data_IF_704951087135
#
_entry.id   IF_704951087135
#
_cell.length_a   1.000
_cell.length_b   1.000
_cell.length_c   1.000
_cell.angle_alpha   90.00
_cell.angle_beta   90.00
_cell.angle_gamma   90.00
#
_symmetry.space_group_name_H-M   'P 1'
#
loop_
_entity.id
_entity.type
_entity.pdbx_description
1 polymer ?
#
# COMPACT_ATOMS: atom_id res chain seq x y z
N UNK A 1 -19.43 21.93 4.23
CA UNK A 1 -18.91 20.96 3.40
C UNK A 1 -17.64 21.37 3.69
N UNK A 2 -17.30 22.21 2.03
CA UNK A 2 -16.09 22.25 1.18
C UNK A 2 -15.24 22.95 2.32
N UNK A 3 -15.11 24.03 3.21
CA UNK A 3 -14.59 24.41 4.20
C UNK A 3 -13.89 23.66 5.27
N UNK A 4 -15.14 22.82 5.81
CA UNK A 4 -15.14 21.65 6.73
C UNK A 4 -13.25 20.18 6.26
N UNK A 5 -13.89 20.15 4.83
CA UNK A 5 -13.07 19.17 4.10
C UNK A 5 -11.60 19.58 4.25
N UNK A 6 -11.39 21.15 3.64
CA UNK A 6 -10.09 21.67 3.35
C UNK A 6 -9.72 21.64 4.84
N UNK A 7 -9.95 22.42 6.02
CA UNK A 7 -9.52 22.43 7.44
C UNK A 7 -8.88 21.45 7.76
N UNK A 8 -10.08 20.14 7.57
CA UNK A 8 -9.56 18.58 8.16
C UNK A 8 -8.27 18.48 7.70
N UNK A 9 -7.98 18.22 6.53
CA UNK A 9 -6.76 17.91 5.65
C UNK A 9 -5.42 19.28 5.90
N UNK A 10 -5.68 20.52 6.03
CA UNK A 10 -4.59 21.23 6.31
C UNK A 10 -4.08 21.13 7.45
N UNK A 11 -5.02 20.82 8.71
CA UNK A 11 -5.23 20.45 10.11
C UNK A 11 -3.87 19.08 10.35
N UNK A 12 -4.49 17.77 9.10
CA UNK A 12 -4.38 16.61 9.68
C UNK A 12 -2.53 17.00 8.70
N UNK A 13 -2.62 17.50 7.80
CA UNK A 13 -1.60 17.23 6.65
C UNK A 13 0.10 18.43 7.13
N UNK A 14 -0.44 19.60 7.89
CA UNK A 14 0.61 20.51 8.98
C UNK A 14 1.51 19.42 9.94
N UNK A 15 0.70 18.53 10.57
CA UNK A 15 0.94 17.78 11.55
C UNK A 15 1.74 16.37 11.02
N UNK A 16 1.13 15.94 9.41
CA UNK A 16 1.78 14.95 8.89
C UNK A 16 3.32 14.98 8.85
N UNK A 17 3.28 16.47 8.21
CA UNK A 17 4.68 17.27 7.50
C UNK A 17 5.86 17.54 9.23
N UNK A 18 5.42 16.70 10.28
CA UNK A 18 6.07 17.30 11.61
C UNK A 18 7.37 17.31 11.15
N UNK A 19 8.89 17.62 11.59
CA UNK A 19 9.81 16.62 11.74
C UNK A 19 9.90 15.77 12.86
N UNK A 20 8.69 15.64 14.38
CA UNK A 20 9.04 14.62 14.97
C UNK A 20 7.47 13.97 15.10
N UNK A 21 7.99 12.85 15.26
CA UNK A 21 7.19 11.69 14.91
C UNK A 21 5.71 11.97 15.52
N UNK A 22 5.60 11.94 16.78
CA UNK A 22 4.28 11.88 17.78
C UNK A 22 3.47 12.92 16.95
N UNK A 23 3.94 14.00 16.44
CA UNK A 23 3.15 15.37 15.39
C UNK A 23 2.72 14.47 14.30
N UNK A 24 3.77 13.33 13.58
CA UNK A 24 3.01 12.53 12.10
C UNK A 24 2.23 12.03 13.10
N UNK A 25 2.15 10.98 13.80
CA UNK A 25 1.51 10.22 13.81
C UNK A 25 -0.13 10.46 14.32
N UNK A 26 -0.30 11.62 14.99
CA UNK A 26 -1.31 12.82 15.38
C UNK A 26 -1.95 12.74 14.14
N UNK A 27 -1.33 13.70 13.19
CA UNK A 27 -1.40 14.15 11.45
C UNK A 27 -1.97 12.74 10.77
N UNK A 28 -1.69 11.64 10.53
CA UNK A 28 -1.66 10.36 10.22
C UNK A 28 -2.81 10.08 10.62
N UNK A 29 -3.61 10.17 11.94
CA UNK A 29 -4.50 9.32 12.42
C UNK A 29 -5.47 10.98 12.07
N UNK A 30 -5.59 11.57 12.18
CA UNK A 30 -6.48 12.83 11.48
C UNK A 30 -7.14 12.49 10.11
N UNK A 31 -5.77 12.16 9.16
CA UNK A 31 -6.06 12.16 7.67
C UNK A 31 -7.12 11.12 7.73
N UNK A 32 -6.30 9.88 8.55
CA UNK A 32 -7.56 8.69 8.07
C UNK A 32 -8.33 8.90 8.68
N UNK A 33 -8.74 9.67 9.98
CA UNK A 33 -10.73 9.62 10.30
C UNK A 33 -11.09 10.33 9.32
N UNK A 34 -10.26 11.73 8.51
CA UNK A 34 -11.14 12.53 7.57
C UNK A 34 -11.18 11.35 6.45
N UNK A 35 -10.23 10.99 5.83
CA UNK A 35 -10.54 10.26 4.43
C UNK A 35 -11.99 8.78 4.98
N UNK A 36 -12.00 8.77 6.26
CA UNK A 36 -13.55 7.33 6.41
C UNK A 36 -14.66 8.38 6.17
N UNK A 37 -14.49 9.39 6.80
CA UNK A 37 -15.98 10.06 6.88
C UNK A 37 -16.11 10.77 5.66
N UNK A 38 -14.88 10.83 4.45
CA UNK A 38 -15.11 11.53 3.35
C UNK A 38 -15.66 10.25 2.10
N UNK A 39 -15.44 8.77 2.45
CA UNK A 39 -15.29 7.31 2.03
C UNK A 39 -17.24 7.64 1.76
N UNK A 40 -17.58 8.30 3.13
CA UNK A 40 -19.42 7.62 3.10
C UNK A 40 -20.21 9.13 2.39
N UNK A 41 -19.37 9.57 1.95
CA UNK A 41 -19.91 10.99 1.50
C UNK A 41 -20.03 10.98 -0.13
N UNK A 42 -20.97 11.17 -1.08
CA UNK A 42 -20.25 11.42 -2.78
C UNK A 42 -19.93 12.89 -2.73
N UNK A 43 -20.55 13.89 -2.09
CA UNK A 43 -20.14 15.38 -2.16
C UNK A 43 -19.03 15.54 -1.48
N UNK A 44 -18.73 14.68 -0.30
CA UNK A 44 -17.10 14.79 -0.03
C UNK A 44 -16.21 14.06 -0.45
N UNK A 45 -16.37 13.18 -1.34
CA UNK A 45 -15.84 12.70 -2.52
C UNK A 45 -15.16 13.78 -3.37
N UNK A 46 -16.12 14.32 -3.98
CA UNK A 46 -16.11 15.02 -5.09
C UNK A 46 -15.07 16.37 -4.54
N UNK A 47 -15.20 17.26 -2.96
CA UNK A 47 -14.70 17.80 -2.58
C UNK A 47 -13.16 17.37 -1.84
N UNK A 48 -12.70 16.37 -2.04
CA UNK A 48 -11.51 15.81 -1.40
C UNK A 48 -10.83 15.69 -2.69
N UNK A 49 -11.52 15.17 -3.91
CA UNK A 49 -10.59 15.11 -5.30
C UNK A 49 -10.65 16.55 -5.99
N UNK A 50 -11.24 17.58 -5.70
CA UNK A 50 -10.88 19.14 -5.80
C UNK A 50 -9.56 19.66 -4.82
N UNK A 51 -9.66 19.77 -4.03
CA UNK A 51 -8.70 19.89 -3.18
C UNK A 51 -7.51 19.26 -3.20
N UNK A 52 -7.46 17.97 -3.31
CA UNK A 52 -5.59 16.79 -4.54
C UNK A 52 -5.49 17.89 -5.38
N UNK A 53 -6.00 19.07 -6.16
CA UNK A 53 -4.95 20.04 -7.42
C UNK A 53 -4.85 20.90 -6.54
N UNK A 54 -4.80 21.06 -5.31
CA UNK A 54 -4.27 22.29 -4.25
C UNK A 54 -3.23 21.81 -4.03
N UNK A 55 -2.26 22.29 -4.19
CA UNK A 55 -0.25 21.54 -3.77
C UNK A 55 -0.66 21.33 -2.46
N UNK A 56 -1.03 22.49 -1.68
CA UNK A 56 -0.75 22.81 -0.38
C UNK A 56 -1.90 21.71 0.81
N UNK A 57 -2.74 21.09 -0.47
CA UNK A 57 -3.51 20.14 0.07
C UNK A 57 -3.32 18.83 -0.34
N UNK A 58 -2.36 18.46 -0.86
CA UNK A 58 -1.92 17.31 -1.51
C UNK A 58 -1.65 16.03 -0.42
N UNK A 59 -2.14 14.90 -0.19
CA UNK A 59 -1.73 14.25 0.56
C UNK A 59 -0.60 13.43 0.18
N UNK A 60 -0.85 12.68 -1.02
CA UNK A 60 0.33 12.06 -1.61
C UNK A 60 1.96 12.19 -1.20
N UNK A 61 2.00 13.19 -1.56
CA UNK A 61 3.46 14.04 -1.79
C UNK A 61 3.71 14.00 -0.35
N UNK A 62 2.79 14.47 0.88
CA UNK A 62 3.07 14.53 2.17
C UNK A 62 3.55 13.19 3.31
N UNK A 63 2.82 11.92 2.09
CA UNK A 63 2.90 10.45 2.99
C UNK A 63 4.89 10.16 2.78
N UNK A 64 5.12 10.76 1.20
CA UNK A 64 6.39 9.94 1.05
C UNK A 64 7.69 11.16 0.85
N UNK A 65 7.20 11.98 1.60
CA UNK A 65 8.16 13.04 1.91
C UNK A 65 8.75 12.90 3.06
N UNK A 66 8.07 12.43 3.92
CA UNK A 66 8.09 12.75 5.44
C UNK A 66 7.88 11.26 6.10
N UNK A 67 7.55 9.89 6.14
CA UNK A 67 7.09 8.78 6.38
C UNK A 67 7.59 7.60 5.67
N UNK A 68 7.47 7.69 4.62
CA UNK A 68 7.37 7.07 3.52
C UNK A 68 9.13 6.74 2.93
N UNK A 69 9.46 7.97 3.02
CA UNK A 69 11.01 8.10 2.48
C UNK A 69 11.45 6.74 2.48
N UNK A 70 12.57 6.66 1.66
CA UNK A 70 13.31 5.53 1.69
C UNK A 70 14.59 6.05 2.44
N UNK A 71 15.25 5.32 3.20
CA UNK A 71 16.76 5.57 4.28
C UNK A 71 17.72 5.51 3.24
N UNK A 72 17.56 5.92 2.21
CA UNK A 72 18.92 5.61 1.33
C UNK A 72 19.31 7.51 0.73
N UNK A 73 17.98 7.95 1.44
CA UNK A 73 18.18 9.61 1.06
C UNK A 73 18.79 10.59 2.21
N UNK A 74 19.30 9.53 3.40
CA UNK A 74 19.56 10.55 4.43
C UNK A 74 21.37 10.32 3.94
N UNK A 75 21.84 11.07 4.03
CA UNK A 75 23.61 11.94 3.97
C UNK A 75 24.25 10.77 5.26
N UNK A 76 24.87 9.72 4.73
CA UNK A 76 25.35 9.15 5.54
C UNK A 76 26.48 9.62 6.12
N UNK A 77 25.91 10.16 7.26
CA UNK A 77 27.44 10.89 8.68
C UNK A 77 28.73 10.43 8.54
N UNK A 78 29.57 11.16 7.91
CA UNK A 78 30.82 11.54 8.40
C UNK A 78 31.07 12.29 9.51
N UNK A 79 31.56 11.84 10.69
CA UNK A 79 31.29 12.88 11.88
C UNK A 79 32.48 13.68 11.83
N UNK A 80 33.38 13.96 10.91
CA UNK A 80 34.90 14.40 10.47
C UNK A 80 35.09 15.90 10.75
N UNK A 81 33.74 16.43 10.66
CA UNK A 81 33.72 17.89 10.96
C UNK A 81 32.70 19.03 11.78
N UNK A 82 33.04 19.44 12.50
CA UNK A 82 32.63 20.17 13.76
C UNK A 82 32.19 20.77 14.22
N UNK A 83 32.85 22.33 13.42
CA UNK A 83 33.14 23.75 13.50
C UNK A 83 32.75 24.06 12.17
N UNK A 84 30.94 24.71 12.19
CA UNK A 84 30.55 26.25 11.29
C UNK A 84 29.15 25.33 10.37
N UNK A 85 28.85 24.20 11.28
CA UNK A 85 28.15 23.62 9.96
C UNK A 85 26.53 24.05 10.55
N UNK A 86 25.29 24.59 9.57
CA UNK A 86 23.99 24.67 10.74
C UNK A 86 23.57 23.66 10.81
N UNK A 87 22.69 23.54 12.32
CA UNK A 87 22.12 22.06 12.61
C UNK A 87 21.16 21.21 11.68
N UNK A 88 21.64 20.12 11.12
CA UNK A 88 21.29 19.75 10.60
C UNK A 88 19.94 19.11 11.01
N UNK A 89 18.89 19.56 10.23
CA UNK A 89 17.75 18.99 10.59
C UNK A 89 17.58 17.53 10.55
N UNK A 90 17.58 16.98 11.79
CA UNK A 90 17.07 15.72 12.14
C UNK A 90 16.09 15.00 12.31
N UNK A 91 15.59 14.17 10.95
CA UNK A 91 14.33 14.03 11.01
C UNK A 91 14.18 12.49 11.81
N UNK A 92 13.33 12.48 12.67
CA UNK A 92 12.78 11.58 13.22
C UNK A 92 12.71 10.36 12.48
N UNK A 93 13.27 9.24 12.64
CA UNK A 93 12.96 7.91 11.49
C UNK A 93 11.58 7.36 12.04
N UNK A 94 10.51 6.93 10.64
CA UNK A 94 9.39 6.68 11.09
C UNK A 94 9.36 5.82 11.71
N UNK A 95 8.23 5.79 12.80
CA UNK A 95 7.91 4.43 13.27
C UNK A 95 6.98 3.69 12.99
N UNK A 96 7.13 1.98 13.59
CA UNK A 96 6.37 0.92 12.46
C UNK A 96 4.99 1.38 12.95
N UNK A 97 4.25 1.89 13.36
CA UNK A 97 3.22 2.38 13.63
C UNK A 97 2.75 3.61 12.69
N UNK A 98 3.80 4.66 12.30
CA UNK A 98 3.69 5.90 11.89
C UNK A 98 3.23 5.26 9.91
N UNK A 99 4.23 4.17 10.08
CA UNK A 99 4.33 4.08 8.55
C UNK A 99 3.29 3.08 8.31
N UNK A 100 2.68 2.08 9.12
CA UNK A 100 1.45 1.28 8.52
C UNK A 100 0.02 2.04 8.46
N UNK A 101 0.12 3.71 9.40
CA UNK A 101 -0.93 4.62 9.17
C UNK A 101 -0.93 5.22 8.05
N UNK A 102 0.83 5.77 7.51
CA UNK A 102 0.79 6.71 6.39
C UNK A 102 0.26 5.33 5.21
N UNK A 103 0.92 4.14 5.05
CA UNK A 103 0.09 3.21 4.68
C UNK A 103 -1.25 2.99 4.14
N UNK A 104 -2.15 2.92 5.15
CA UNK A 104 -3.77 3.12 5.46
C UNK A 104 -4.03 4.43 5.14
N UNK A 105 -3.23 5.49 5.02
CA UNK A 105 -3.81 7.27 4.57
C UNK A 105 -3.75 6.78 3.07
N UNK A 106 -2.42 6.55 2.25
CA UNK A 106 -2.19 6.23 1.25
C UNK A 106 -3.55 5.53 0.20
N UNK A 107 -3.79 4.35 0.84
CA UNK A 107 -5.00 3.12 0.38
C UNK A 107 -6.22 3.74 0.19
N UNK A 108 -6.37 4.79 1.23
CA UNK A 108 -7.72 5.22 1.04
C UNK A 108 -7.87 6.54 0.21
N UNK A 109 -6.50 7.08 0.12
CA UNK A 109 -6.51 8.26 -0.89
C UNK A 109 -6.56 7.40 -2.29
N UNK A 110 -5.80 6.72 -2.40
CA UNK A 110 -6.27 5.90 -3.75
C UNK A 110 -7.22 5.18 -4.28
N UNK A 111 -7.99 4.90 -3.20
CA UNK A 111 -9.47 4.53 -3.23
C UNK A 111 -10.04 5.16 -4.33
N UNK A 112 -10.48 6.71 -2.95
CA UNK A 112 -11.24 7.66 -3.51
C UNK A 112 -10.99 8.32 -4.70
N UNK A 113 -9.83 8.50 -4.64
CA UNK A 113 -9.21 9.70 -6.09
C UNK A 113 -7.97 8.91 -6.98
N UNK A 114 -8.70 8.97 -8.31
CA UNK A 114 -7.33 8.19 -9.40
C UNK A 114 -6.02 8.85 -9.73
N UNK A 115 -6.15 10.18 -9.07
CA UNK A 115 -4.52 10.64 -9.62
C UNK A 115 -3.88 10.95 -8.36
N UNK A 116 -4.28 10.05 -7.58
CA UNK A 116 -3.58 9.92 -6.23
C UNK A 116 -2.76 8.79 -6.28
N UNK A 117 -3.09 8.31 -7.38
CA UNK A 117 -2.42 6.85 -7.71
C UNK A 117 -0.90 7.10 -8.61
N UNK A 118 -1.16 7.92 -9.85
CA UNK A 118 -0.55 8.75 -10.25
C UNK A 118 0.32 9.56 -9.45
N UNK A 119 0.08 10.45 -8.73
CA UNK A 119 1.35 10.72 -7.82
C UNK A 119 2.23 9.88 -6.88
N UNK A 120 1.95 8.63 -6.53
CA UNK A 120 2.18 7.59 -6.09
C UNK A 120 3.30 7.09 -6.94
N UNK A 121 2.55 6.78 -7.95
CA UNK A 121 3.97 6.68 -9.30
C UNK A 121 5.56 7.76 -9.40
N UNK A 122 4.93 8.82 -9.22
CA UNK A 122 5.85 9.94 -9.64
C UNK A 122 6.80 10.33 -8.42
N UNK A 123 6.12 9.37 -6.86
CA UNK A 123 7.02 8.68 -5.62
C UNK A 123 7.84 7.66 -5.72
N UNK A 124 7.83 6.82 -6.68
CA UNK A 124 8.18 5.40 -6.97
C UNK A 124 7.64 4.32 -6.01
N UNK A 125 6.34 5.06 -5.80
CA UNK A 125 5.41 3.82 -4.88
C UNK A 125 5.07 2.81 -4.68
N UNK A 126 5.50 2.09 -5.70
CA UNK A 126 5.25 0.22 -6.01
C UNK A 126 7.06 0.05 -5.45
N UNK A 127 8.00 0.62 -5.86
CA UNK A 127 9.02 0.34 -5.06
C UNK A 127 9.47 0.49 -4.10
N UNK A 128 8.58 1.72 -3.32
CA UNK A 128 8.99 1.66 -2.10
C UNK A 128 8.17 0.79 -0.77
N UNK A 129 6.83 0.47 -1.34
CA UNK A 129 6.18 -0.58 -0.82
C UNK A 129 6.84 -1.77 -0.93
N UNK A 130 7.26 -1.83 -2.02
CA UNK A 130 8.52 -3.62 -1.85
C UNK A 130 9.13 -3.75 -0.97
N UNK A 131 10.09 -2.45 -0.95
CA UNK A 131 11.02 -2.36 0.16
C UNK A 131 10.72 -2.48 1.80
N UNK A 132 9.41 -1.75 1.74
CA UNK A 132 8.65 -2.05 2.97
C UNK A 132 8.36 -3.40 3.06
N UNK A 133 7.86 -4.07 2.30
CA UNK A 133 7.39 -5.87 2.39
C UNK A 133 8.56 -6.66 2.52
N UNK A 134 9.90 -6.21 2.21
CA UNK A 134 10.70 -6.86 2.55
C UNK A 134 11.43 -6.88 3.62
N UNK A 135 11.59 -5.52 3.98
CA UNK A 135 12.25 -4.93 5.18
C UNK A 135 11.84 -4.83 6.76
N UNK A 136 10.01 -4.36 6.65
CA UNK A 136 9.45 -4.45 7.85
C UNK A 136 9.17 -5.28 8.61
N UNK A 137 8.32 -5.41 9.92
CA UNK A 137 7.15 -6.17 10.40
C UNK A 137 6.08 -6.28 9.95
N UNK A 138 5.13 -7.23 10.52
CA UNK A 138 4.34 -7.64 10.29
C UNK A 138 3.17 -6.57 9.76
N UNK A 139 3.04 -5.43 11.16
CA UNK A 139 2.51 -4.47 11.14
C UNK A 139 2.49 -3.56 9.65
N UNK A 140 3.54 -3.49 9.42
CA UNK A 140 3.80 -2.39 7.91
C UNK A 140 3.49 -3.39 6.60
N UNK A 141 3.72 -4.54 6.46
CA UNK A 141 3.92 -5.44 5.54
C UNK A 141 2.22 -5.88 5.64
N UNK A 142 1.79 -6.25 5.97
CA UNK A 142 0.10 -6.12 6.36
C UNK A 142 -0.64 -5.02 5.85
N UNK A 143 0.15 -3.72 5.79
CA UNK A 143 -1.04 -2.70 5.12
C UNK A 143 -0.05 -2.00 4.57
N UNK A 144 0.61 -2.84 3.69
CA UNK A 144 1.38 -2.48 2.57
C UNK A 144 0.70 -3.49 1.40
N UNK A 145 0.08 -4.70 1.96
CA UNK A 145 -0.59 -5.56 0.98
C UNK A 145 -2.04 -4.49 0.67
N UNK A 146 -2.77 -4.22 1.58
CA UNK A 146 -3.79 -3.59 1.19
C UNK A 146 -3.38 -1.96 0.38
N UNK A 147 -2.32 -1.57 0.62
CA UNK A 147 -1.75 -0.16 -0.18
C UNK A 147 -1.18 -1.11 -1.50
N UNK A 148 -0.81 -1.46 -2.00
CA UNK A 148 -0.71 -1.57 -3.48
C UNK A 148 -1.45 -2.56 -4.08
N UNK A 149 -3.01 -3.29 -3.95
CA UNK A 149 -3.81 -2.80 -3.82
C UNK A 149 -4.58 -1.79 -4.62
N UNK A 150 -4.60 -1.07 -3.80
CA UNK A 150 -5.33 0.11 -4.35
C UNK A 150 -4.50 1.04 -5.49
N UNK A 151 -3.49 0.97 -5.13
CA UNK A 151 -2.42 1.34 -6.31
C UNK A 151 -2.22 1.23 -7.91
N UNK A 152 -2.81 -0.40 -7.42
CA UNK A 152 -2.91 -1.21 -9.03
C UNK A 152 -3.90 -0.97 -9.84
N UNK A 153 -5.16 -0.84 -8.35
CA UNK A 153 -6.25 -0.87 -9.20
C UNK A 153 -6.39 0.09 -10.39
N UNK A 154 -7.17 -0.57 -11.52
CA UNK A 154 -7.23 0.33 -13.22
C UNK A 154 -5.90 1.83 -13.55
N UNK A 155 -4.51 0.75 -12.99
CA UNK A 155 -3.69 1.16 -13.27
C UNK A 155 -2.23 0.49 -14.06
N UNK A 156 -2.70 0.45 -15.15
CA UNK A 156 -1.57 -0.42 -16.21
C UNK A 156 -0.13 -0.16 -15.59
N UNK A 157 0.18 1.29 -15.64
CA UNK A 157 1.81 1.40 -15.06
C UNK A 157 1.97 1.45 -13.79
N UNK A 158 1.24 1.34 -12.55
CA UNK A 158 1.43 0.39 -11.35
C UNK A 158 1.47 -1.12 -11.38
N UNK A 159 0.54 -1.51 -11.83
CA UNK A 159 0.76 -2.95 -12.40
C UNK A 159 2.68 -3.27 -12.99
N UNK A 160 2.70 -2.77 -14.17
CA UNK A 160 3.94 -3.09 -14.70
C UNK A 160 4.83 -2.87 -14.35
N UNK A 161 5.30 -1.63 -13.28
CA UNK A 161 5.93 -1.42 -12.06
C UNK A 161 6.13 -2.37 -10.96
N UNK A 162 4.98 -2.94 -10.42
CA UNK A 162 5.07 -4.13 -9.74
C UNK A 162 6.16 -5.44 -10.13
N UNK A 163 5.91 -5.52 -11.26
CA UNK A 163 6.07 -6.72 -12.14
C UNK A 163 7.65 -6.50 -12.16
N UNK A 164 8.07 -5.76 -12.19
CA UNK A 164 9.42 -4.86 -12.59
C UNK A 164 10.27 -4.49 -11.46
N UNK A 165 9.71 -4.22 -10.20
CA UNK A 165 10.31 -3.97 -9.31
C UNK A 165 10.47 -5.59 -8.33
N UNK A 166 9.65 -6.71 -9.16
CA UNK A 166 9.97 -8.07 -8.26
C UNK A 166 8.69 -8.22 -7.16
N UNK A 167 7.53 -7.51 -7.70
CA UNK A 167 6.70 -7.72 -6.47
C UNK A 167 5.74 -8.92 -6.32
N UNK A 168 5.77 -9.89 -7.49
CA UNK A 168 5.45 -11.04 -7.15
C UNK A 168 6.29 -12.13 -6.20
N UNK A 169 7.28 -11.73 -6.73
CA UNK A 169 8.76 -13.07 -5.92
C UNK A 169 8.55 -12.16 -4.48
N UNK A 170 8.52 -11.21 -3.62
CA UNK A 170 8.24 -10.59 -2.45
C UNK A 170 7.60 -10.94 -1.95
N UNK A 171 6.18 -10.79 -2.74
CA UNK A 171 5.14 -11.18 -2.34
C UNK A 171 5.39 -13.15 -1.92
N UNK A 172 5.50 -13.69 -2.75
CA UNK A 172 6.10 -15.17 -2.64
C UNK A 172 6.39 -16.04 -1.71
N UNK A 173 7.60 -14.48 -1.27
CA UNK A 173 9.03 -15.11 -0.30
C UNK A 173 8.69 -15.19 0.74
N UNK A 174 7.70 -13.82 1.38
CA UNK A 174 7.04 -13.48 2.49
C UNK A 174 6.59 -14.71 2.90
N UNK A 175 4.95 -15.22 1.69
CA UNK A 175 4.49 -16.21 1.93
C UNK A 175 4.60 -17.20 2.28
N UNK A 176 6.02 -17.87 2.00
CA UNK A 176 6.43 -19.33 1.97
C UNK A 176 7.61 -19.06 3.43
N UNK A 177 8.20 -17.90 3.42
CA UNK A 177 9.12 -17.50 5.15
C UNK A 177 8.10 -18.19 6.31
N UNK A 178 8.35 -19.45 6.64
CA UNK A 178 8.29 -20.11 8.04
C UNK A 178 8.16 -19.62 8.90
N UNK A 179 8.99 -18.49 9.14
CA UNK A 179 9.37 -17.64 10.52
C UNK A 179 8.54 -16.97 10.49
N UNK A 180 7.80 -16.24 9.81
CA UNK A 180 6.90 -14.81 9.56
C UNK A 180 6.16 -15.25 9.63
N UNK A 181 5.20 -14.58 10.42
CA UNK A 181 3.73 -14.02 11.24
C UNK A 181 2.69 -14.74 10.50
N UNK A 182 2.06 -15.86 10.95
CA UNK A 182 0.81 -16.58 9.70
C UNK A 182 -0.26 -15.94 9.40
N UNK A 183 -0.14 -14.90 10.03
CA UNK A 183 -1.59 -14.03 9.35
C UNK A 183 -1.10 -12.63 8.12
N UNK A 184 0.47 -12.68 8.46
CA UNK A 184 0.85 -11.85 6.94
C UNK A 184 1.20 -13.35 6.16
N UNK A 185 1.63 -13.92 6.37
CA UNK A 185 1.62 -15.15 5.11
C UNK A 185 0.55 -15.80 4.60
N UNK A 186 -1.24 -15.47 5.39
CA UNK A 186 -2.26 -15.68 4.97
C UNK A 186 -2.45 -14.92 4.09
N UNK A 187 -2.21 -13.22 4.61
CA UNK A 187 -2.69 -12.04 3.68
C UNK A 187 -2.08 -12.28 2.36
N UNK A 188 -0.72 -12.35 2.45
CA UNK A 188 0.02 -12.19 1.12
C UNK A 188 -0.96 -13.46 0.26
N UNK A 189 -1.22 -14.57 0.38
CA UNK A 189 -2.42 -15.42 -0.79
C UNK A 189 -3.85 -14.75 -0.81
N UNK A 190 -4.01 -14.21 0.23
CA UNK A 190 -5.85 -13.22 0.07
C UNK A 190 -4.76 -11.81 -0.99
N UNK A 191 -3.91 -11.35 -0.80
CA UNK A 191 -3.97 -10.36 -1.81
C UNK A 191 -3.45 -10.61 -3.05
N UNK A 192 -2.83 -12.01 -3.71
CA UNK A 192 -2.24 -12.11 -4.59
C UNK A 192 -3.57 -13.18 -5.16
N UNK A 193 -4.84 -13.69 -4.13
CA UNK A 193 -6.07 -13.78 -5.04
C UNK A 193 -7.23 -13.22 -5.59
N UNK A 194 -6.90 -11.65 -4.64
CA UNK A 194 -7.47 -10.75 -5.28
C UNK A 194 -6.92 -9.90 -6.30
N UNK A 195 -5.20 -10.40 -6.51
CA UNK A 195 -5.02 -9.49 -7.64
C UNK A 195 -5.01 -10.20 -9.01
N UNK A 196 -5.03 -10.94 -8.59
CA UNK A 196 -5.58 -12.29 -9.62
C UNK A 196 -6.82 -12.14 -10.57
N UNK A 197 -7.98 -12.12 -9.68
CA UNK A 197 -9.56 -11.80 -9.61
C UNK A 197 -9.35 -10.63 -11.01
N UNK A 198 -8.76 -9.40 -9.84
CA UNK A 198 -8.77 -7.83 -10.94
C UNK A 198 -8.57 -8.26 -11.70
N UNK A 199 -7.39 -8.84 -12.41
CA UNK A 199 -7.01 -9.31 -13.56
C UNK A 199 -8.10 -9.85 -14.75
N UNK A 200 -8.95 -10.51 -14.40
CA UNK A 200 -9.62 -11.51 -14.76
C UNK A 200 -11.00 -10.87 -15.36
N UNK A 201 -11.05 -9.26 -15.09
CA UNK A 201 -12.58 -8.65 -15.14
C UNK A 201 -11.84 -7.63 -16.60
N UNK A 202 -11.08 -7.90 -17.24
CA UNK A 202 -10.44 -7.37 -18.46
C UNK A 202 -10.19 -7.86 -19.55
N UNK A 203 -11.01 -7.36 -20.97
CA UNK A 203 -11.43 -8.08 -21.80
C UNK A 203 -10.62 -9.04 -22.64
N UNK A 204 -9.03 -8.18 -22.25
CA UNK A 204 -8.04 -9.02 -23.00
C UNK A 204 -6.94 -9.28 -21.87
N UNK A 205 -7.00 -10.88 -21.76
CA UNK A 205 -5.66 -11.20 -20.68
C UNK A 205 -4.46 -11.06 -20.98
N UNK A 206 -3.86 -10.31 -19.58
CA UNK A 206 -2.25 -10.16 -19.46
C UNK A 206 -1.95 -11.62 -18.56
N UNK A 207 -2.90 -12.57 -19.09
CA UNK A 207 -2.83 -13.69 -18.28
C UNK A 207 -2.13 -14.49 -18.36
N UNK A 208 -1.43 -14.82 -19.38
CA UNK A 208 -0.43 -16.15 -19.85
C UNK A 208 0.82 -15.67 -19.47
N UNK A 209 1.55 -14.34 -19.25
CA UNK A 209 2.87 -14.23 -18.71
C UNK A 209 2.43 -14.13 -17.55
N UNK A 210 1.66 -13.72 -16.43
CA UNK A 210 1.17 -13.67 -15.47
C UNK A 210 1.36 -15.17 -14.72
N UNK A 211 0.66 -16.05 -14.91
CA UNK A 211 0.38 -17.30 -14.76
C UNK A 211 1.60 -18.17 -14.98
N UNK A 212 2.32 -17.87 -16.15
CA UNK A 212 4.01 -17.97 -16.23
C UNK A 212 4.61 -17.68 -14.91
N UNK A 213 4.54 -16.80 -14.76
CA UNK A 213 6.23 -16.46 -14.13
C UNK A 213 5.63 -16.42 -12.21
N UNK A 214 3.84 -16.69 -11.95
CA UNK A 214 3.51 -16.81 -10.75
C UNK A 214 3.80 -18.62 -10.60
N UNK A 215 3.37 -19.52 -11.75
CA UNK A 215 3.40 -20.82 -11.98
C UNK A 215 4.88 -21.39 -11.22
N UNK A 216 6.13 -20.47 -11.51
CA UNK A 216 7.41 -21.17 -11.76
C UNK A 216 7.15 -20.21 -9.77
N UNK A 217 6.88 -19.91 -9.31
CA UNK A 217 7.40 -19.19 -8.10
C UNK A 217 6.42 -20.16 -7.01
N UNK A 218 5.62 -20.48 -7.13
CA UNK A 218 4.05 -20.88 -6.06
C UNK A 218 4.28 -23.16 -6.80
N UNK A 219 4.28 -22.73 -7.44
CA UNK A 219 4.36 -24.49 -8.19
C UNK A 219 3.27 -24.47 -8.84
N UNK A 220 2.77 -25.15 -9.84
CA UNK A 220 1.57 -26.15 -10.66
C UNK A 220 0.22 -26.41 -9.93
N UNK A 221 0.50 -26.84 -8.40
CA UNK A 221 -0.72 -27.14 -7.91
C UNK A 221 -1.19 -25.71 -7.19
N UNK A 222 -0.43 -24.87 -6.38
CA UNK A 222 -0.67 -23.76 -5.91
C UNK A 222 -1.17 -22.35 -7.01
N UNK A 223 -0.73 -22.39 -8.18
CA UNK A 223 -1.15 -21.21 -8.75
C UNK A 223 -2.13 -22.14 -9.78
N UNK A 224 -2.69 -23.42 -10.07
CA UNK A 224 -4.07 -23.97 -10.72
C UNK A 224 -5.00 -23.73 -9.20
N UNK A 225 -5.02 -23.93 -7.96
CA UNK A 225 -5.55 -23.57 -6.90
C UNK A 225 -5.86 -22.02 -6.85
N UNK A 226 -5.08 -21.08 -7.07
CA UNK A 226 -5.16 -19.68 -6.97
C UNK A 226 -5.81 -19.71 -8.00
N UNK A 227 -6.01 -19.72 -9.58
CA UNK A 227 -6.34 -19.81 -10.54
C UNK A 227 -8.04 -20.00 -10.15
N UNK A 228 -8.25 -20.99 -9.94
CA UNK A 228 -9.71 -21.72 -9.67
C UNK A 228 -10.19 -20.84 -8.58
N UNK A 229 -9.71 -20.48 -7.44
CA UNK A 229 -10.19 -19.39 -6.56
C UNK A 229 -10.32 -17.74 -6.93
N UNK A 230 -9.70 -17.31 -7.82
CA UNK A 230 -10.05 -16.51 -8.68
C UNK A 230 -11.15 -16.16 -9.69
N UNK A 231 -11.88 -16.86 -9.84
CA UNK A 231 -13.16 -17.18 -10.79
C UNK A 231 -14.22 -16.93 -9.73
N UNK A 232 -14.35 -17.03 -8.55
CA UNK A 232 -15.16 -16.63 -7.27
C UNK A 232 -15.52 -15.64 -7.32
N UNK A 233 -16.75 -14.95 -7.23
CA UNK A 233 -17.05 -13.45 -6.11
C UNK A 233 -18.38 -12.92 -6.56
N UNK A 234 -18.64 -12.55 -7.56
CA UNK A 234 -19.38 -11.81 -7.83
C UNK A 234 -21.07 -11.66 -7.31
N UNK A 235 -21.15 -12.51 -6.93
CA UNK A 235 -22.99 -13.13 -6.39
C UNK A 235 -22.58 -13.15 -4.68
N UNK A 236 -21.65 -13.18 -3.82
CA UNK A 236 -21.58 -13.25 -2.14
C UNK A 236 -21.71 -11.75 -1.85
N UNK A 237 -22.37 -11.49 -0.38
CA UNK A 237 -22.12 -10.61 -0.24
C UNK A 237 -20.65 -10.00 0.38
N UNK A 238 -20.57 -8.74 1.20
CA UNK A 238 -18.73 -8.92 1.07
C UNK A 238 -18.26 -9.62 2.26
N UNK A 239 -19.35 -10.00 3.33
CA UNK A 239 -18.45 -10.92 4.87
C UNK A 239 -18.39 -12.23 4.29
N UNK A 240 -19.76 -12.81 3.50
CA UNK A 240 -18.99 -14.08 2.92
C UNK A 240 -17.72 -14.20 1.51
N UNK A 241 -17.49 -12.86 0.96
CA UNK A 241 -16.68 -12.83 0.08
C UNK A 241 -15.20 -12.35 0.79
N UNK A 242 -15.54 -12.32 2.25
CA UNK A 242 -14.44 -11.83 3.00
C UNK A 242 -13.57 -13.72 3.37
N UNK A 243 -14.59 -13.86 3.97
CA UNK A 243 -14.34 -15.31 4.64
C UNK A 243 -14.11 -16.10 3.30
N UNK A 244 -14.89 -15.87 3.03
CA UNK A 244 -14.32 -17.34 1.19
C UNK A 244 -12.63 -17.05 0.70
N UNK A 245 -12.79 -15.68 0.71
CA UNK A 245 -10.95 -15.30 0.07
C UNK A 245 -10.47 -15.73 1.22
N UNK A 246 -10.32 -15.58 2.66
CA UNK A 246 -9.32 -16.06 3.73
C UNK A 246 -9.47 -17.67 3.84
N UNK A 247 -10.70 -18.61 3.23
CA UNK A 247 -10.41 -19.93 3.09
C UNK A 247 -9.54 -20.19 1.65
N UNK A 248 -9.36 -19.74 0.90
CA UNK A 248 -9.08 -20.13 -0.53
C UNK A 248 -7.59 -19.52 -0.28
N UNK A 249 -7.32 -18.91 0.48
CA UNK A 249 -5.88 -18.31 0.29
C UNK A 249 -5.29 -19.16 1.28
N UNK A 250 -6.15 -19.76 2.52
CA UNK A 250 -5.37 -21.22 4.11
C UNK A 250 -4.89 -22.07 2.97
N UNK A 251 -5.99 -22.18 2.04
CA UNK A 251 -6.06 -23.70 1.00
C UNK A 251 -4.23 -23.71 0.22
N UNK A 252 -4.31 -22.27 -0.02
CA UNK A 252 -3.22 -21.98 -1.26
C UNK A 252 -1.78 -22.09 -0.13
N UNK A 253 -2.18 -21.57 1.04
CA UNK A 253 -0.86 -21.52 1.97
C UNK A 253 -0.70 -23.02 2.60
N UNK A 254 -1.41 -23.98 2.99
CA UNK A 254 -1.61 -25.48 3.34
C UNK A 254 -0.97 -26.36 1.97
N UNK A 255 -1.43 -25.36 0.83
CA UNK A 255 -0.60 -26.45 -0.29
C UNK A 255 0.87 -26.29 -0.17
N UNK A 256 1.73 -25.09 -0.45
CA UNK A 256 2.64 -24.58 -0.44
C UNK A 256 3.47 -25.34 0.58
N UNK A 257 3.27 -25.74 1.66
CA UNK A 257 3.93 -26.80 2.85
C UNK A 257 3.84 -27.86 2.59
N UNK A 258 3.23 -28.71 1.55
CA UNK A 258 3.22 -29.71 1.21
C UNK A 258 3.65 -30.33 -0.30
#
# INVERSE_FOLDING_TARGET
MYREVTLSLRSGLRDAAAEFSFLRLRGLRKLLKSLQSIAGNDAAIALFCQSQSIPELQVVPVLFQNTLRQSKDQPKLKLDHIFGVEPLKINSPATDSEMALALRVLEGCCLIHRQSRDLAQHHNGIKVLVNILSTRGALEQGACLDAFLSLMVDSSANQREFEISGGYETVVECMKDVEADESIRLKCGEFLLLLLGQVNGRAEPPFAAMNGNLTRLVGEKCASLMWAASQFGSTLDPEQRQMALSIQARRVLEALET
#
